data_IF_955512767960
#
_entry.id   IF_955512767960
#
_cell.length_a   1.000
_cell.length_b   1.000
_cell.length_c   1.000
_cell.angle_alpha   90.00
_cell.angle_beta   90.00
_cell.angle_gamma   90.00
#
_symmetry.space_group_name_H-M   'P 1'
#
loop_
_entity.id
_entity.type
_entity.pdbx_description
1 polymer ?
#
# COMPACT_ATOMS: atom_id res chain seq x y z
N UNK A 1 5.43 1.36 26.99
CA UNK A 1 6.36 1.67 26.37
C UNK A 1 5.88 2.35 24.64
N UNK A 2 6.62 3.66 24.66
CA UNK A 2 6.11 3.98 23.29
C UNK A 2 7.16 3.36 22.42
N UNK A 3 6.91 2.47 20.87
CA UNK A 3 7.97 2.02 20.24
C UNK A 3 8.28 3.22 19.39
N UNK A 4 9.26 3.71 19.05
CA UNK A 4 9.67 5.08 18.07
C UNK A 4 9.50 4.88 16.70
N UNK A 5 9.16 5.70 16.18
CA UNK A 5 8.75 5.52 14.71
C UNK A 5 9.75 5.04 13.81
N UNK A 6 10.80 5.26 13.59
CA UNK A 6 12.21 4.77 13.46
C UNK A 6 12.17 3.02 14.18
N UNK A 7 12.01 2.45 14.64
CA UNK A 7 11.96 1.16 15.39
C UNK A 7 10.80 0.59 14.77
N UNK A 8 9.75 1.20 14.83
CA UNK A 8 8.19 0.61 13.70
C UNK A 8 8.28 0.18 12.72
N UNK A 9 9.32 1.05 12.07
CA UNK A 9 9.69 0.88 10.61
C UNK A 9 10.75 0.01 10.52
N UNK A 10 12.31 -0.08 11.21
CA UNK A 10 12.87 -1.15 11.81
C UNK A 10 12.51 -2.61 11.37
N UNK A 11 11.52 -2.60 12.25
CA UNK A 11 10.55 -4.14 12.79
C UNK A 11 9.91 -4.33 11.17
N UNK A 12 9.26 -3.29 10.61
CA UNK A 12 8.29 -3.83 9.73
C UNK A 12 9.36 -4.34 8.16
N UNK A 13 10.49 -3.70 8.68
CA UNK A 13 11.66 -3.81 7.31
C UNK A 13 12.33 -5.14 7.39
N UNK A 14 12.97 -4.96 8.47
CA UNK A 14 14.09 -6.29 9.11
C UNK A 14 13.73 -7.16 10.02
N UNK A 15 12.30 -7.12 10.41
CA UNK A 15 12.22 -7.59 12.06
C UNK A 15 12.71 -7.87 13.03
N UNK A 16 13.38 -6.47 13.37
CA UNK A 16 14.33 -6.02 14.61
C UNK A 16 14.05 -4.48 14.33
N UNK A 17 14.31 -4.11 16.02
CA UNK A 17 14.81 -2.85 16.10
C UNK A 17 16.24 -2.40 15.96
N UNK A 18 15.58 -0.99 15.48
CA UNK A 18 16.83 0.00 14.38
C UNK A 18 18.02 0.12 15.44
N UNK A 19 18.41 -0.03 16.61
CA UNK A 19 19.44 -0.92 17.51
C UNK A 19 20.08 -1.93 16.86
N UNK A 20 19.55 -3.00 15.99
CA UNK A 20 19.75 -3.89 16.06
C UNK A 20 20.32 -4.61 14.65
N UNK A 21 20.07 -2.84 13.95
CA UNK A 21 20.17 -3.01 12.43
C UNK A 21 22.02 -3.12 11.99
N UNK A 22 22.56 -3.90 11.69
CA UNK A 22 23.67 -3.36 10.95
C UNK A 22 24.23 -2.27 10.37
N UNK A 23 25.64 -1.78 10.24
CA UNK A 23 25.71 -0.48 9.65
C UNK A 23 25.15 -0.02 8.00
N UNK A 24 25.36 -1.45 7.68
CA UNK A 24 24.62 -1.15 6.05
C UNK A 24 23.38 -1.20 6.05
N UNK A 25 22.60 -1.75 6.70
CA UNK A 25 21.14 -1.02 7.11
C UNK A 25 20.69 -0.01 7.70
N UNK A 26 21.31 0.71 8.60
CA UNK A 26 21.20 1.48 8.91
C UNK A 26 21.65 2.96 8.07
N UNK A 27 22.39 2.37 7.06
CA UNK A 27 23.05 3.42 5.94
C UNK A 27 21.89 3.62 5.36
N UNK A 28 20.71 2.51 4.41
CA UNK A 28 19.95 2.50 3.60
C UNK A 28 19.13 2.91 4.21
N UNK A 29 18.75 3.46 5.87
CA UNK A 29 17.26 4.07 6.84
C UNK A 29 17.76 5.46 6.53
N UNK A 30 19.40 6.12 6.99
CA UNK A 30 19.71 6.94 7.45
C UNK A 30 19.71 8.24 5.71
N UNK A 31 19.74 7.84 4.74
CA UNK A 31 19.81 8.22 3.54
C UNK A 31 18.31 9.72 3.70
N UNK A 32 17.28 9.04 4.51
CA UNK A 32 16.65 9.55 4.49
C UNK A 32 16.68 10.95 5.67
N UNK A 33 17.37 10.84 6.71
CA UNK A 33 17.49 11.79 7.95
C UNK A 33 18.78 12.61 8.49
N UNK A 34 18.38 13.54 7.28
CA UNK A 34 19.58 14.99 7.41
C UNK A 34 19.28 16.25 6.89
N UNK A 35 18.69 17.06 8.28
CA UNK A 35 18.27 18.00 7.49
C UNK A 35 18.85 19.09 6.13
N UNK A 36 18.19 18.79 4.91
CA UNK A 36 17.78 19.40 4.42
C UNK A 36 17.03 18.63 3.20
N UNK A 37 15.77 19.00 2.40
CA UNK A 37 15.15 18.87 1.06
C UNK A 37 15.49 17.72 0.47
N UNK A 38 15.72 16.96 1.37
CA UNK A 38 16.19 15.40 0.49
C UNK A 38 15.50 13.96 1.17
N UNK A 39 15.02 14.66 2.74
CA UNK A 39 13.82 13.40 3.32
C UNK A 39 12.76 12.80 3.01
N UNK A 40 11.86 13.50 1.33
CA UNK A 40 11.00 12.94 0.79
C UNK A 40 11.89 11.45 0.12
N UNK A 41 12.78 11.65 -0.34
CA UNK A 41 13.48 10.87 -1.15
C UNK A 41 14.00 9.29 -0.88
N UNK A 42 14.59 9.42 0.74
CA UNK A 42 15.02 8.36 1.20
C UNK A 42 13.85 7.82 1.97
N UNK A 43 12.82 8.03 2.29
CA UNK A 43 11.99 7.54 3.06
C UNK A 43 10.95 7.08 1.66
N UNK A 44 10.87 6.94 0.81
CA UNK A 44 10.35 6.85 -0.60
C UNK A 44 10.88 5.88 -1.23
N UNK A 45 12.63 5.67 -0.56
CA UNK A 45 13.14 4.45 -1.70
C UNK A 45 12.94 3.29 -0.34
N UNK A 46 13.31 3.79 0.71
CA UNK A 46 12.90 2.44 1.66
C UNK A 46 11.83 1.95 1.96
N UNK A 47 10.56 2.66 1.53
CA UNK A 47 9.27 2.27 0.99
C UNK A 47 9.15 1.59 0.24
N UNK A 48 9.71 1.77 -0.97
CA UNK A 48 9.61 0.93 -2.36
C UNK A 48 10.55 0.06 -2.21
N UNK A 49 11.52 -0.46 -1.20
CA UNK A 49 12.20 -1.82 -1.23
C UNK A 49 11.54 -2.65 -0.33
N UNK A 50 10.58 -1.82 0.64
CA UNK A 50 9.98 -2.89 2.23
C UNK A 50 8.58 -3.31 0.92
N UNK A 51 7.98 -2.58 0.30
CA UNK A 51 7.11 -2.87 -0.23
C UNK A 51 7.12 -3.83 -1.52
N UNK A 52 7.84 -3.44 -2.34
CA UNK A 52 8.54 -4.68 -2.95
C UNK A 52 8.42 -5.67 -2.42
N UNK A 53 9.38 -6.13 -1.27
CA UNK A 53 9.63 -7.03 -0.40
C UNK A 53 8.45 -7.64 0.15
N UNK A 54 7.53 -7.02 0.78
CA UNK A 54 6.31 -7.32 1.05
C UNK A 54 5.55 -7.93 0.39
N UNK A 55 5.48 -6.90 -0.78
CA UNK A 55 4.50 -7.41 -2.34
C UNK A 55 5.05 -8.95 -2.74
N UNK A 56 6.30 -9.10 -3.10
CA UNK A 56 6.95 -10.17 -3.00
C UNK A 56 6.33 -11.42 -2.34
N UNK A 57 6.57 -11.21 -0.97
CA UNK A 57 6.29 -12.72 -0.01
C UNK A 57 4.68 -12.73 -0.32
N UNK A 58 3.97 -11.49 0.07
CA UNK A 58 2.45 -11.70 -0.15
C UNK A 58 2.43 -12.77 -1.18
N UNK A 59 2.63 -11.84 -2.44
CA UNK A 59 2.29 -12.17 -3.57
C UNK A 59 2.52 -13.78 -3.93
N UNK A 60 3.33 -14.20 -3.57
CA UNK A 60 4.16 -15.57 -3.31
C UNK A 60 3.30 -16.86 -2.59
N UNK A 61 2.77 -16.05 -1.27
CA UNK A 61 2.48 -17.07 -0.37
C UNK A 61 1.01 -17.23 -0.53
N UNK A 62 0.40 -16.02 -1.19
CA UNK A 62 -1.26 -16.06 -1.39
C UNK A 62 -1.83 -15.92 -3.02
N UNK A 63 -0.47 -16.01 -3.44
CA UNK A 63 -0.63 -16.16 -4.99
C UNK A 63 -1.65 -15.00 -5.64
N UNK A 64 -1.02 -13.75 -5.31
CA UNK A 64 -1.52 -12.30 -5.73
C UNK A 64 -0.32 -11.70 -7.11
N UNK A 65 -1.83 -11.56 -7.99
CA UNK A 65 -0.98 -10.85 -8.94
C UNK A 65 -0.62 -9.62 -8.63
N UNK A 66 -1.49 -8.49 -7.89
CA UNK A 66 -0.40 -7.60 -7.78
C UNK A 66 -0.99 -6.88 -6.14
N UNK A 67 -0.15 -6.42 -5.42
CA UNK A 67 -0.07 -5.82 -4.11
C UNK A 67 0.97 -4.55 -4.65
N UNK A 68 0.48 -3.37 -4.05
CA UNK A 68 0.65 -2.32 -3.58
C UNK A 68 0.73 -1.38 -2.18
N UNK A 69 1.52 -0.48 -1.94
CA UNK A 69 1.26 -0.22 -0.45
C UNK A 69 1.56 1.70 -0.71
N UNK A 70 0.71 2.29 -0.77
CA UNK A 70 0.43 3.58 -1.13
C UNK A 70 0.59 4.07 0.39
N UNK A 71 1.32 5.70 0.34
CA UNK A 71 1.30 6.30 2.32
C UNK A 71 1.95 7.85 1.38
N UNK A 72 1.41 8.71 2.47
CA UNK A 72 1.49 10.28 2.64
C UNK A 72 3.14 10.27 3.09
N UNK A 73 3.56 11.62 2.60
CA UNK A 73 5.08 11.83 3.33
C UNK A 73 5.29 11.78 4.56
N UNK A 74 4.52 11.90 5.54
CA UNK A 74 4.79 11.33 7.37
C UNK A 74 4.17 10.01 8.15
N UNK A 75 3.51 9.18 6.75
CA UNK A 75 3.63 8.09 7.40
C UNK A 75 2.24 7.93 8.38
N UNK A 76 1.43 9.17 8.06
CA UNK A 76 0.27 9.51 9.36
C UNK A 76 -1.14 8.07 8.29
N UNK A 77 -1.03 8.28 7.22
CA UNK A 77 -2.23 7.76 6.46
C UNK A 77 -1.33 6.55 6.10
N UNK A 78 -1.68 5.32 5.49
CA UNK A 78 -1.24 4.53 4.85
C UNK A 78 -2.48 3.58 4.32
N UNK A 79 -2.08 2.77 2.99
CA UNK A 79 -3.02 2.26 1.92
C UNK A 79 -2.49 0.90 1.58
N UNK A 80 -2.83 -0.26 1.77
CA UNK A 80 -2.52 -1.19 1.61
C UNK A 80 -3.47 -1.73 0.38
N UNK A 81 -2.93 -2.47 -0.74
CA UNK A 81 -4.13 -3.09 -1.93
C UNK A 81 -3.38 -4.05 -2.49
N UNK A 82 -4.09 -5.21 -1.88
CA UNK A 82 -3.73 -6.76 -2.69
C UNK A 82 -4.93 -7.19 -3.97
N UNK A 83 -4.57 -7.56 -4.90
CA UNK A 83 -5.35 -7.84 -6.12
C UNK A 83 -4.92 -9.49 -6.35
N UNK A 84 -5.98 -10.31 -7.25
CA UNK A 84 -6.16 -11.39 -7.88
C UNK A 84 -7.10 -10.96 -9.04
N UNK A 85 -6.45 -12.25 -10.47
CA UNK A 85 -7.48 -11.60 -11.31
C UNK A 85 -7.78 -13.30 -10.67
N UNK A 86 -9.76 -13.36 -10.74
CA UNK A 86 -10.03 -15.13 -10.36
C UNK A 86 -10.56 -15.49 -11.64
N UNK A 87 -10.66 -14.56 -13.00
CA UNK A 87 -10.68 -15.20 -14.51
C UNK A 87 -9.41 -13.90 -15.14
N UNK A 88 -9.77 -14.12 -16.61
CA UNK A 88 -8.67 -13.61 -17.38
C UNK A 88 -9.57 -11.72 -17.24
N UNK A 89 -10.75 -11.63 -16.84
CA UNK A 89 -11.84 -10.59 -17.15
C UNK A 89 -12.47 -10.45 -15.89
N UNK A 90 -11.85 -11.19 -14.71
CA UNK A 90 -12.47 -10.88 -13.55
C UNK A 90 -11.25 -10.39 -12.50
N UNK A 91 -11.25 -9.50 -11.80
CA UNK A 91 -10.24 -8.96 -10.80
C UNK A 91 -10.86 -8.73 -9.91
N UNK A 92 -10.53 -9.21 -8.85
CA UNK A 92 -10.85 -8.83 -7.80
C UNK A 92 -9.72 -8.27 -6.60
N UNK A 93 -9.84 -6.83 -5.81
CA UNK A 93 -8.96 -6.07 -5.02
C UNK A 93 -9.62 -5.90 -3.62
N UNK A 94 -8.79 -6.45 -2.32
CA UNK A 94 -8.94 -5.66 -1.58
C UNK A 94 -7.75 -4.70 -0.79
N UNK A 95 -7.96 -2.86 -0.62
CA UNK A 95 -7.85 -2.22 -0.01
C UNK A 95 -7.98 -2.21 1.58
N UNK A 96 -7.20 -2.11 2.32
CA UNK A 96 -6.96 -1.72 3.70
C UNK A 96 -6.40 -0.35 4.02
N UNK A 97 -6.78 1.34 4.66
CA UNK A 97 -6.18 1.63 4.70
C UNK A 97 -6.10 2.20 6.32
N UNK A 98 -5.18 2.96 6.75
CA UNK A 98 -4.86 2.76 8.02
C UNK A 98 -4.43 4.41 8.20
N UNK A 99 -4.83 5.34 9.10
CA UNK A 99 -4.50 6.69 9.61
C UNK A 99 -4.87 7.48 10.86
N UNK A 100 -4.81 8.67 10.65
CA UNK A 100 -4.89 9.36 12.04
C UNK A 100 -5.27 10.88 11.65
N UNK A 101 -6.82 11.20 11.54
CA UNK A 101 -6.70 12.84 11.37
C UNK A 101 -6.85 13.19 12.80
N UNK A 102 -6.95 14.19 13.40
CA UNK A 102 -6.74 14.90 14.63
C UNK A 102 -7.98 15.12 15.61
N UNK A 103 -8.96 14.29 14.78
CA UNK A 103 -10.20 13.19 15.18
C UNK A 103 -10.89 12.19 15.44
N UNK A 104 -10.18 11.30 14.59
CA UNK A 104 -10.54 10.08 14.42
C UNK A 104 -9.69 9.63 14.03
N UNK A 105 -9.36 7.81 14.12
CA UNK A 105 -8.66 6.82 13.56
C UNK A 105 -9.93 6.05 12.08
N UNK A 106 -8.85 6.65 11.41
CA UNK A 106 -9.51 6.01 9.95
C UNK A 106 -9.21 4.75 9.36
N UNK A 107 -9.96 3.64 9.54
CA UNK A 107 -9.10 2.26 9.22
C UNK A 107 -10.38 2.11 8.71
N UNK A 108 -10.30 2.01 7.00
CA UNK A 108 -11.31 1.68 6.09
C UNK A 108 -11.26 0.20 5.26
N UNK A 109 -12.23 -0.34 5.17
CA UNK A 109 -12.26 -1.33 4.38
C UNK A 109 -12.30 -1.43 3.20
N UNK A 110 -12.08 -1.87 1.88
CA UNK A 110 -12.99 -1.90 0.74
C UNK A 110 -12.69 -3.03 -0.42
N UNK A 111 -13.48 -4.02 -0.32
CA UNK A 111 -13.42 -4.95 -1.62
C UNK A 111 -14.12 -4.37 -3.01
N UNK A 112 -13.10 -4.50 -4.33
CA UNK A 112 -13.49 -4.37 -4.88
C UNK A 112 -13.81 -5.69 -6.09
N UNK A 113 -14.68 -5.80 -7.25
CA UNK A 113 -14.70 -6.59 -7.72
C UNK A 113 -15.23 -5.83 -9.20
N UNK A 114 -13.79 -5.96 -10.26
CA UNK A 114 -14.27 -5.67 -11.67
C UNK A 114 -14.31 -6.50 -12.55
N UNK A 115 -15.22 -6.66 -12.88
CA UNK A 115 -15.55 -7.38 -14.50
C UNK A 115 -15.55 -6.58 -15.82
N UNK A 116 -14.63 -7.00 -17.12
CA UNK A 116 -14.42 -6.98 -18.42
C UNK A 116 -15.39 -7.31 -18.61
N UNK A 117 -16.78 -6.42 -19.12
CA UNK A 117 -17.20 -6.86 -20.58
C UNK A 117 -17.42 -7.00 -21.74
N UNK A 118 -16.72 -5.49 -22.10
CA UNK A 118 -16.03 -5.91 -23.14
C UNK A 118 -14.04 -4.56 -23.29
N UNK A 119 -13.32 -4.65 -23.70
CA UNK A 119 -12.47 -3.92 -23.94
C UNK A 119 -12.32 -2.39 -23.28
N UNK A 120 -13.79 -1.66 -23.61
CA UNK A 120 -14.04 -0.54 -23.54
C UNK A 120 -15.26 -0.31 -22.41
N UNK A 121 -15.51 -1.72 -21.88
CA UNK A 121 -16.38 -1.52 -20.99
C UNK A 121 -16.48 -2.42 -19.52
N UNK A 122 -16.77 -2.07 -18.49
CA UNK A 122 -16.09 -2.57 -17.01
C UNK A 122 -17.17 -2.32 -16.03
N UNK A 123 -17.73 -3.38 -15.46
CA UNK A 123 -18.67 -3.33 -14.41
C UNK A 123 -18.00 -3.86 -13.30
N UNK A 124 -18.03 -2.33 -12.12
CA UNK A 124 -17.68 -2.65 -10.58
C UNK A 124 -18.13 -2.96 -9.60
N UNK A 125 -18.23 -3.57 -9.01
CA UNK A 125 -19.03 -3.60 -7.56
C UNK A 125 -18.00 -3.45 -6.41
N UNK A 126 -18.68 -2.32 -5.29
CA UNK A 126 -17.42 -2.15 -4.59
C UNK A 126 -18.45 -2.10 -3.06
N UNK A 127 -17.61 -2.60 -2.40
CA UNK A 127 -18.14 -2.95 -0.86
C UNK A 127 -17.11 -2.23 0.44
N UNK A 128 -17.35 -1.60 0.81
CA UNK A 128 -16.47 -1.29 1.97
C UNK A 128 -17.65 0.05 2.80
N UNK A 129 -16.75 0.83 3.75
CA UNK A 129 -17.35 1.89 4.39
C UNK A 129 -18.71 2.70 3.55
N UNK A 130 -19.96 3.10 4.67
CA UNK A 130 -20.77 3.51 4.03
C UNK A 130 -20.72 4.59 2.84
N UNK A 131 -20.13 5.15 2.50
CA UNK A 131 -19.77 6.36 1.34
C UNK A 131 -19.36 5.48 -0.11
N UNK A 132 -18.42 4.58 0.55
CA UNK A 132 -17.81 3.72 -0.57
C UNK A 132 -18.78 1.87 -1.41
N UNK A 133 -19.57 1.88 -0.74
CA UNK A 133 -20.59 0.60 -0.85
C UNK A 133 -21.28 1.09 -2.19
N UNK A 134 -21.37 0.23 -3.49
CA UNK A 134 -22.20 0.98 -4.54
C UNK A 134 -21.57 -0.47 -5.76
N UNK A 135 -22.39 -0.13 -7.09
CA UNK A 135 -22.38 -0.61 -8.30
C UNK A 135 -22.14 0.47 -9.41
N UNK A 136 -21.32 0.24 -10.24
CA UNK A 136 -20.93 1.23 -11.19
C UNK A 136 -20.90 0.71 -12.51
N UNK A 137 -21.43 1.30 -13.70
CA UNK A 137 -20.29 1.05 -15.16
C UNK A 137 -19.84 2.14 -15.27
N UNK A 138 -18.65 1.60 -16.19
CA UNK A 138 -17.44 2.64 -16.55
C UNK A 138 -17.46 2.00 -17.85
N UNK A 139 -17.17 3.25 -18.95
CA UNK A 139 -16.81 2.90 -20.45
C UNK A 139 -14.92 3.84 -20.33
N UNK A 140 -14.40 3.26 -21.21
CA UNK A 140 -13.03 3.41 -21.16
C UNK A 140 -13.15 3.64 -22.78
N UNK A 141 -12.84 5.11 -22.90
CA UNK A 141 -12.33 5.42 -24.47
C UNK A 141 -10.68 5.51 -24.66
N UNK A 142 -10.33 4.74 -25.19
CA UNK A 142 -8.91 5.10 -25.40
C UNK A 142 -8.77 6.18 -26.82
N UNK A 143 -7.87 7.39 -27.18
CA UNK A 143 -7.69 8.09 -28.03
C UNK A 143 -6.17 7.78 -28.87
N UNK A 144 -6.15 7.27 -30.04
CA UNK A 144 -4.63 7.03 -30.64
C UNK A 144 -4.07 8.21 -30.71
#
# INVERSE_FOLDING_TARGET
SAISEGDAISYLIFGRSMNELTQGQRSGLAAGGGNSGIEKAGLSAGLGMVSAKLSRFLGNKFNLDYVEIKGEDNWQSATFVAGKYITNDLFMSYEKSFGRTQSEDIASEVITLEYELTRFLFLQLIQGDPKASGAEIIFKFERE
#
